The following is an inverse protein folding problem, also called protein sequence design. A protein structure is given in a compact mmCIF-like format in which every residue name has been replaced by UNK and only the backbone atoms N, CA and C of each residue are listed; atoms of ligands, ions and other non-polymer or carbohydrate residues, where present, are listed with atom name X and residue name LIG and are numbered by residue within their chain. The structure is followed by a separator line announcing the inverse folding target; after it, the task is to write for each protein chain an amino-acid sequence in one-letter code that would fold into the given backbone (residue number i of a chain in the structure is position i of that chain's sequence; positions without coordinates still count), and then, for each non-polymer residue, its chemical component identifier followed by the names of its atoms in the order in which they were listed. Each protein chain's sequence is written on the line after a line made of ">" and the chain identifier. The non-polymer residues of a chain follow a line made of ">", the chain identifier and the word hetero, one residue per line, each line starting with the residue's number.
data_IF_258839640165
#
_entry.id   IF_258839640165
#
_cell.length_a   1.000
_cell.length_b   1.000
_cell.length_c   1.000
_cell.angle_alpha   90.00
_cell.angle_beta   90.00
_cell.angle_gamma   90.00
#
_symmetry.space_group_name_H-M   'P 1'
#
loop_
_entity.id
_entity.type
_entity.pdbx_description
1 polymer ?
#
# COMPACT_ATOMS: atom_id res chain seq x y z
N UNK A 1 -18.34 47.33 -43.71
CA UNK A 1 -16.90 47.38 -43.62
C UNK A 1 -16.38 47.29 -42.17
N UNK A 2 -15.24 46.64 -41.97
CA UNK A 2 -15.24 46.13 -40.81
C UNK A 2 -15.28 46.55 -39.02
N UNK A 3 -15.97 45.66 -38.78
CA UNK A 3 -16.38 46.40 -36.93
C UNK A 3 -15.02 45.69 -36.52
N UNK A 4 -14.37 46.39 -35.77
CA UNK A 4 -13.40 46.47 -34.68
C UNK A 4 -13.29 45.72 -33.34
N UNK A 5 -13.01 44.87 -33.53
CA UNK A 5 -12.74 43.62 -32.82
C UNK A 5 -11.66 43.62 -31.33
N UNK A 6 -12.01 44.50 -30.25
CA UNK A 6 -11.66 44.40 -28.82
C UNK A 6 -10.69 42.82 -28.61
N UNK A 7 -9.29 42.93 -28.76
CA UNK A 7 -9.18 42.22 -27.95
C UNK A 7 -8.79 41.92 -26.64
N UNK A 8 -9.65 41.04 -25.44
CA UNK A 8 -9.09 40.80 -24.27
C UNK A 8 -8.29 40.08 -24.27
N UNK A 9 -7.39 40.38 -23.80
CA UNK A 9 -6.16 39.42 -23.46
C UNK A 9 -6.53 39.11 -22.52
N UNK A 10 -6.95 37.76 -21.88
CA UNK A 10 -7.02 37.20 -20.39
C UNK A 10 -5.20 36.94 -20.17
N UNK A 11 -4.99 37.38 -19.30
CA UNK A 11 -3.93 37.04 -18.41
C UNK A 11 -3.66 36.07 -17.47
N UNK A 12 -3.78 34.67 -17.92
CA UNK A 12 -4.24 33.73 -16.79
C UNK A 12 -2.63 33.90 -15.96
N UNK A 13 -2.80 34.42 -14.88
CA UNK A 13 -2.07 34.29 -14.05
C UNK A 13 -2.04 32.80 -13.16
N UNK A 14 -0.55 31.56 -14.16
CA UNK A 14 -0.35 30.94 -13.15
C UNK A 14 0.12 31.46 -12.62
N UNK A 15 -0.35 31.06 -11.17
CA UNK A 15 -0.21 31.11 -9.27
C UNK A 15 0.55 29.79 -9.18
N UNK A 16 1.57 29.10 -9.68
CA UNK A 16 2.12 28.14 -9.54
C UNK A 16 2.26 28.11 -8.10
N UNK A 17 1.75 27.50 -7.30
CA UNK A 17 1.88 27.12 -5.83
C UNK A 17 3.18 25.75 -5.73
N UNK A 18 4.56 26.71 -6.14
CA UNK A 18 5.47 26.03 -5.44
C UNK A 18 5.68 25.71 -4.17
N UNK A 19 4.49 24.84 -3.81
CA UNK A 19 5.08 23.76 -2.63
C UNK A 19 6.66 23.70 -2.98
N UNK A 20 7.66 24.17 -2.32
CA UNK A 20 9.39 23.97 -1.96
C UNK A 20 8.78 22.17 -1.94
N UNK A 21 8.42 21.70 -2.42
CA UNK A 21 9.48 19.93 -2.28
C UNK A 21 10.76 20.12 -1.89
N UNK A 22 10.92 20.09 -0.70
CA UNK A 22 12.25 19.87 -0.40
C UNK A 22 12.44 18.35 -0.80
N UNK A 23 12.86 18.03 -1.77
CA UNK A 23 13.08 16.51 -2.26
C UNK A 23 13.95 16.27 -0.79
N UNK A 24 13.17 15.30 -0.04
CA UNK A 24 13.95 14.95 1.15
C UNK A 24 14.14 13.07 0.30
N UNK A 25 15.58 13.23 -0.21
CA UNK A 25 15.79 11.52 -0.01
C UNK A 25 15.69 10.54 0.83
N UNK A 26 14.95 9.04 0.26
CA UNK A 26 15.13 8.10 0.85
C UNK A 26 16.05 7.88 2.00
N UNK A 27 17.23 8.35 1.82
CA UNK A 27 18.43 8.31 3.00
C UNK A 27 17.61 9.18 4.46
N UNK A 28 17.09 10.42 3.97
CA UNK A 28 16.49 11.52 5.18
C UNK A 28 15.05 10.73 5.53
N UNK A 29 14.63 10.31 4.94
CA UNK A 29 13.05 9.48 5.43
C UNK A 29 13.19 8.16 5.86
N UNK A 30 13.96 7.08 5.22
CA UNK A 30 14.21 6.03 6.08
C UNK A 30 15.16 5.08 6.33
N UNK A 31 14.80 4.21 7.47
CA UNK A 31 16.37 3.50 7.92
C UNK A 31 16.08 1.90 8.14
N UNK A 32 17.14 1.30 7.68
CA UNK A 32 17.24 -0.68 7.83
C UNK A 32 17.04 -0.26 8.83
N UNK A 33 16.08 -1.28 9.30
CA UNK A 33 15.86 -2.20 11.00
C UNK A 33 16.18 -3.32 10.48
N UNK A 34 16.38 -4.38 9.99
CA UNK A 34 16.47 -5.54 9.85
C UNK A 34 17.83 -5.66 8.82
N UNK A 35 18.27 -7.03 9.00
CA UNK A 35 19.30 -7.36 7.83
C UNK A 35 20.18 -6.26 7.00
N UNK A 36 20.97 -5.68 8.22
CA UNK A 36 21.97 -4.14 7.63
C UNK A 36 22.70 -4.83 6.35
N UNK A 37 23.02 -5.82 6.11
CA UNK A 37 24.14 -6.25 5.05
C UNK A 37 23.41 -6.39 3.57
N UNK A 38 22.07 -6.28 3.66
CA UNK A 38 21.04 -7.16 2.49
C UNK A 38 19.86 -5.40 2.29
N UNK A 39 20.01 -4.18 2.73
CA UNK A 39 19.59 -2.99 2.75
C UNK A 39 20.35 -2.06 2.50
N UNK A 40 20.38 -1.83 0.97
CA UNK A 40 21.12 -0.40 0.63
C UNK A 40 20.09 0.23 0.36
N UNK A 41 20.13 1.93 1.33
CA UNK A 41 19.60 3.17 0.80
C UNK A 41 20.19 3.92 0.63
N UNK A 42 19.78 4.29 -0.76
CA UNK A 42 20.95 5.40 -1.70
C UNK A 42 19.77 6.95 -1.56
N UNK A 43 20.18 8.04 -2.15
CA UNK A 43 19.53 9.09 -2.22
C UNK A 43 17.92 9.02 -2.90
N UNK A 44 18.04 8.40 -3.89
CA UNK A 44 16.69 8.36 -4.87
C UNK A 44 16.20 6.45 -4.83
N UNK A 45 17.20 5.31 -4.41
CA UNK A 45 16.42 4.22 -4.48
C UNK A 45 16.68 3.96 -3.08
N UNK A 46 16.13 2.40 -3.26
CA UNK A 46 16.61 1.57 -2.19
C UNK A 46 16.16 -0.14 -2.58
N UNK A 47 17.51 -0.83 -2.26
CA UNK A 47 17.37 -2.43 -2.28
C UNK A 47 16.99 -3.56 -1.44
N UNK A 48 16.06 -4.04 -1.48
CA UNK A 48 16.36 -5.43 -0.19
C UNK A 48 16.73 -6.52 -0.89
N UNK A 49 17.26 -7.22 -0.64
CA UNK A 49 17.88 -8.00 -0.71
C UNK A 49 17.15 -9.69 0.21
N UNK A 50 17.30 -10.77 -0.39
CA UNK A 50 17.16 -11.76 0.31
C UNK A 50 18.00 -13.32 -0.15
N UNK A 51 18.69 -13.58 0.97
CA UNK A 51 19.47 -14.93 0.63
C UNK A 51 19.03 -15.83 1.46
N UNK A 52 19.73 -16.70 1.70
CA UNK A 52 19.41 -18.14 2.28
C UNK A 52 19.78 -17.93 4.02
N UNK A 53 20.08 -16.45 4.05
CA UNK A 53 20.55 -16.15 5.61
C UNK A 53 19.90 -15.25 6.11
N UNK A 54 19.23 -14.04 5.35
CA UNK A 54 18.50 -13.08 5.61
C UNK A 54 17.65 -12.43 4.75
N UNK A 55 16.67 -11.98 5.11
CA UNK A 55 15.80 -10.96 4.31
C UNK A 55 16.51 -9.52 4.61
N UNK A 56 15.57 -8.22 4.63
CA UNK A 56 16.36 -6.81 4.76
C UNK A 56 14.76 -6.57 4.84
N UNK A 57 14.41 -5.06 5.48
CA UNK A 57 13.50 -4.48 6.33
C UNK A 57 14.04 -2.97 6.68
N UNK A 58 13.28 -1.84 5.79
CA UNK A 58 12.90 -0.50 6.12
C UNK A 58 11.98 0.11 6.80
N UNK A 59 12.06 1.05 7.34
CA UNK A 59 10.94 1.90 7.98
C UNK A 59 11.31 3.30 7.94
N UNK A 60 10.18 4.04 7.62
CA UNK A 60 10.13 5.38 7.88
C UNK A 60 10.61 5.89 9.52
N UNK A 61 11.24 7.20 9.57
CA UNK A 61 11.12 8.19 10.55
C UNK A 61 10.02 8.21 11.27
N UNK A 62 9.00 9.08 10.14
CA UNK A 62 7.81 10.24 10.47
C UNK A 62 7.33 8.77 11.41
N UNK A 63 6.20 8.92 11.85
CA UNK A 63 4.72 8.84 12.44
C UNK A 63 3.66 9.69 11.68
N UNK A 64 2.77 9.32 11.54
CA UNK A 64 1.27 9.95 11.15
C UNK A 64 0.12 9.67 11.01
N UNK A 65 -0.81 10.47 10.82
CA UNK A 65 -2.34 10.23 11.01
C UNK A 65 -2.97 10.10 9.59
N UNK A 66 -3.49 9.47 8.95
CA UNK A 66 -4.02 9.60 7.22
C UNK A 66 -3.18 10.75 6.29
N UNK A 67 -3.25 10.04 4.64
CA UNK A 67 -2.60 10.89 4.33
C UNK A 67 -2.61 9.55 2.74
N UNK A 68 -1.20 10.20 2.11
CA UNK A 68 -0.99 9.67 0.99
C UNK A 68 0.08 9.41 0.65
N UNK A 69 0.42 8.10 0.73
CA UNK A 69 1.54 7.86 0.70
C UNK A 69 2.02 6.26 -0.41
N UNK A 70 3.10 6.79 -1.32
CA UNK A 70 3.37 6.27 -2.59
C UNK A 70 4.45 5.89 -2.90
N UNK A 71 4.64 4.87 -3.09
CA UNK A 71 6.00 3.86 -3.69
C UNK A 71 5.85 3.36 -4.79
N UNK A 72 7.27 3.67 -5.90
CA UNK A 72 7.61 3.14 -6.60
C UNK A 72 8.14 1.72 -6.71
N UNK A 73 7.63 0.37 -6.75
CA UNK A 73 8.04 -0.83 -6.44
C UNK A 73 8.77 -1.46 -7.62
N UNK A 74 9.98 -2.12 -7.78
CA UNK A 74 9.92 -3.45 -9.12
C UNK A 74 10.25 -4.57 -8.18
N UNK A 75 9.70 -5.57 -8.13
CA UNK A 75 9.57 -6.89 -7.85
C UNK A 75 10.82 -8.23 -8.44
N UNK A 76 10.89 -8.90 -7.25
CA UNK A 76 12.01 -9.48 -7.97
C UNK A 76 11.74 -10.38 -9.40
N UNK A 77 12.48 -10.60 -10.49
CA UNK A 77 12.12 -10.97 -11.23
C UNK A 77 12.67 -12.52 -11.30
N UNK A 78 12.08 -13.45 -12.68
CA UNK A 78 12.26 -15.12 -12.55
C UNK A 78 11.42 -15.51 -11.24
N UNK A 79 12.03 -17.04 -10.84
CA UNK A 79 11.47 -17.87 -9.92
C UNK A 79 11.32 -17.24 -8.35
N UNK A 80 10.18 -16.56 -7.89
CA UNK A 80 10.03 -15.81 -6.56
C UNK A 80 9.62 -16.72 -5.70
N UNK A 81 9.20 -17.89 -5.61
CA UNK A 81 8.27 -18.74 -5.13
C UNK A 81 8.33 -18.73 -3.53
N UNK A 82 7.22 -18.22 -3.16
CA UNK A 82 7.59 -17.94 -1.39
C UNK A 82 8.35 -16.89 -1.09
N UNK A 83 8.68 -15.91 -1.42
CA UNK A 83 9.48 -14.59 -1.28
C UNK A 83 8.56 -13.55 -1.22
N UNK A 84 8.06 -12.88 -0.32
CA UNK A 84 7.36 -11.83 -0.06
C UNK A 84 8.40 -10.39 0.12
N UNK A 85 7.80 -9.71 -0.99
CA UNK A 85 8.15 -8.28 -0.75
C UNK A 85 6.71 -7.48 -0.23
N UNK A 86 7.34 -6.72 0.75
CA UNK A 86 6.12 -5.96 1.58
C UNK A 86 6.10 -5.00 1.45
N UNK A 87 5.12 -3.32 1.72
CA UNK A 87 4.60 -1.88 1.46
C UNK A 87 3.60 -1.99 2.26
N UNK A 88 3.79 -1.13 3.57
CA UNK A 88 2.94 -1.46 4.40
C UNK A 88 2.94 -0.04 5.53
N UNK A 89 1.45 0.19 5.96
CA UNK A 89 1.95 0.91 7.47
C UNK A 89 1.52 0.12 8.14
N UNK A 90 2.12 0.69 9.44
CA UNK A 90 1.74 -0.32 10.63
C UNK A 90 1.65 0.92 12.30
N UNK A 91 1.01 0.89 13.24
CA UNK A 91 1.49 1.46 14.08
C UNK A 91 2.21 0.43 14.93
N UNK A 92 2.71 1.00 16.33
CA UNK A 92 3.81 0.40 17.18
C UNK A 92 3.09 -0.79 17.72
N UNK A 93 3.61 -1.96 17.17
CA UNK A 93 3.70 -3.20 17.94
C UNK A 93 3.78 -3.34 19.29
N UNK A 94 2.98 -3.46 20.18
CA UNK A 94 3.64 -3.68 22.02
C UNK A 94 4.10 -5.26 22.17
N UNK A 95 3.12 -6.22 21.77
CA UNK A 95 3.33 -7.56 22.42
C UNK A 95 2.21 -8.58 21.83
N UNK A 96 2.28 -9.82 21.85
CA UNK A 96 1.94 -10.89 21.19
C UNK A 96 0.29 -10.79 22.04
N UNK A 97 0.44 -10.41 23.59
CA UNK A 97 -0.90 -10.82 24.42
C UNK A 97 -1.93 -9.49 24.48
N UNK A 98 -1.29 -8.64 24.02
CA UNK A 98 -1.87 -6.99 24.32
C UNK A 98 -1.78 -6.61 22.89
N UNK A 99 -1.48 -7.25 21.65
CA UNK A 99 -1.65 -6.44 20.13
C UNK A 99 -2.66 -5.78 20.03
N UNK A 100 -2.60 -4.36 20.08
CA UNK A 100 -3.70 -4.12 19.10
C UNK A 100 -3.77 -3.24 17.90
N UNK A 101 -2.51 -3.06 17.02
CA UNK A 101 -2.04 -2.95 16.15
C UNK A 101 -3.04 -2.48 15.14
N UNK A 102 -3.18 -1.00 14.36
CA UNK A 102 -3.61 -1.09 13.31
C UNK A 102 -2.51 -0.91 12.37
N UNK A 103 -2.83 -1.68 11.10
CA UNK A 103 -1.85 -2.09 9.90
C UNK A 103 -2.61 -2.36 8.51
N UNK A 104 -2.51 -1.58 7.44
CA UNK A 104 -2.75 -1.58 5.82
C UNK A 104 -1.77 -1.95 4.94
N UNK A 105 -1.97 -3.19 4.52
CA UNK A 105 -0.75 -4.18 3.61
C UNK A 105 -1.12 -3.85 2.18
N UNK A 106 0.23 -3.87 1.57
CA UNK A 106 0.85 -4.98 -0.04
C UNK A 106 1.62 -5.87 0.47
N UNK A 107 1.42 -7.12 0.04
CA UNK A 107 2.40 -8.13 0.08
C UNK A 107 2.07 -8.81 -1.04
N UNK A 108 3.22 -9.06 -1.79
CA UNK A 108 3.78 -9.19 -3.07
C UNK A 108 4.11 -10.81 -2.81
N UNK A 109 3.12 -11.71 -3.21
CA UNK A 109 3.64 -12.98 -3.02
C UNK A 109 4.06 -13.59 -4.73
N UNK A 110 5.40 -14.00 -4.28
CA UNK A 110 6.03 -14.62 -5.83
C UNK A 110 5.84 -15.99 -5.67
N UNK A 111 6.36 -16.59 -7.23
CA UNK A 111 5.60 -17.43 -7.51
C UNK A 111 6.84 -17.75 -8.53
N UNK A 112 6.42 -19.83 -8.99
CA UNK A 112 7.08 -20.17 -9.89
C UNK A 112 6.74 -19.46 -11.48
N UNK A 113 7.96 -19.71 -11.76
CA UNK A 113 8.45 -19.23 -13.28
C UNK A 113 8.89 -20.14 -13.77
N UNK A 114 8.52 -21.47 -15.12
CA UNK A 114 9.09 -22.15 -16.36
C UNK A 114 9.87 -21.17 -16.99
N UNK A 115 11.35 -21.14 -17.58
CA UNK A 115 11.98 -20.47 -18.61
C UNK A 115 12.06 -19.05 -17.91
N UNK A 116 11.51 -18.34 -17.62
CA UNK A 116 12.08 -16.97 -16.91
C UNK A 116 11.25 -15.78 -18.08
N UNK A 117 10.11 -16.16 -18.80
CA UNK A 117 9.53 -15.28 -19.69
C UNK A 117 7.84 -15.26 -19.16
N UNK A 118 7.73 -15.92 -17.82
CA UNK A 118 6.21 -15.70 -17.60
C UNK A 118 6.67 -14.19 -15.82
N UNK A 119 5.70 -14.03 -15.81
CA UNK A 119 5.70 -13.17 -14.45
C UNK A 119 4.33 -13.47 -13.67
N UNK A 120 4.32 -14.20 -12.53
CA UNK A 120 3.05 -14.59 -11.91
C UNK A 120 3.23 -14.17 -10.43
N UNK A 121 2.99 -12.97 -9.95
CA UNK A 121 2.80 -12.83 -8.69
C UNK A 121 1.08 -12.75 -8.55
N UNK A 122 0.99 -12.50 -6.79
CA UNK A 122 -0.18 -12.64 -6.40
C UNK A 122 0.02 -11.52 -5.24
N UNK A 123 -0.67 -10.41 -5.93
CA UNK A 123 -0.67 -9.09 -4.66
C UNK A 123 -2.19 -9.52 -3.69
N UNK A 124 -1.36 -9.34 -2.24
CA UNK A 124 -2.11 -9.46 -1.34
C UNK A 124 -2.05 -8.12 -0.95
N UNK A 125 -3.60 -8.17 0.05
CA UNK A 125 -3.67 -6.81 0.96
C UNK A 125 -4.83 -7.04 2.19
N UNK A 126 -4.42 -6.53 3.24
CA UNK A 126 -4.99 -6.72 4.17
C UNK A 126 -5.28 -5.70 5.06
N UNK A 127 -6.04 -5.59 5.79
CA UNK A 127 -5.84 -4.62 6.99
C UNK A 127 -6.19 -5.21 8.49
N UNK A 128 -5.79 -4.73 8.93
CA UNK A 128 -5.57 -4.55 10.58
C UNK A 128 -6.17 -3.79 11.47
N UNK A 129 -6.97 -3.70 12.48
CA UNK A 129 -7.52 -2.83 13.54
C UNK A 129 -7.51 -3.46 14.70
N UNK A 130 -7.39 -2.75 15.89
CA UNK A 130 -6.99 -3.38 16.90
C UNK A 130 -6.12 -4.65 17.07
N UNK A 131 -5.49 -4.62 16.27
CA UNK A 131 -5.04 -6.49 16.59
C UNK A 131 -5.70 -7.53 15.57
N UNK A 132 -6.96 -6.86 15.04
CA UNK A 132 -7.84 -7.72 14.56
C UNK A 132 -7.14 -7.90 12.64
N UNK A 133 -6.72 -8.71 12.23
CA UNK A 133 -6.68 -8.77 10.89
C UNK A 133 -7.65 -10.02 9.97
N UNK A 134 -7.35 -10.88 9.25
CA UNK A 134 -8.54 -11.48 8.60
C UNK A 134 -9.02 -10.55 7.64
N UNK A 135 -8.18 -10.20 6.78
CA UNK A 135 -9.27 -9.18 5.83
C UNK A 135 -8.35 -9.32 4.26
N UNK A 136 -7.79 -10.63 4.24
CA UNK A 136 -7.57 -10.71 2.72
C UNK A 136 -8.18 -10.34 2.06
N UNK A 137 -7.64 -9.54 0.53
CA UNK A 137 -7.92 -9.46 -0.68
C UNK A 137 -6.70 -10.19 -1.17
N UNK A 138 -6.80 -11.22 -2.62
CA UNK A 138 -6.08 -11.54 -3.49
C UNK A 138 -5.96 -11.10 -5.00
N UNK A 139 -5.41 -10.81 -5.32
CA UNK A 139 -5.20 -10.42 -6.98
C UNK A 139 -4.36 -11.16 -7.93
N UNK A 140 -4.79 -12.15 -8.54
CA UNK A 140 -3.43 -12.25 -9.92
C UNK A 140 -3.25 -10.75 -10.65
N UNK A 141 -1.64 -10.87 -10.51
CA UNK A 141 -0.83 -9.45 -10.98
C UNK A 141 -0.76 -9.81 -12.17
N UNK A 142 -1.80 -9.53 -13.66
CA UNK A 142 -1.28 -10.04 -15.04
C UNK A 142 -2.33 -9.11 -15.72
N UNK A 143 -2.52 -7.76 -15.30
CA UNK A 143 -2.63 -6.70 -15.86
C UNK A 143 -1.23 -5.62 -16.14
N UNK A 144 -0.52 -6.19 -15.95
CA UNK A 144 0.98 -5.42 -16.33
C UNK A 144 2.49 -6.75 -15.74
N UNK A 145 3.31 -6.67 -15.81
CA UNK A 145 4.63 -6.72 -15.68
C UNK A 145 5.24 -6.17 -14.30
N UNK A 146 4.66 -6.34 -12.57
CA UNK A 146 5.97 -6.31 -12.11
C UNK A 146 7.07 -6.29 -11.86
N UNK A 147 7.58 -7.23 -12.46
CA UNK A 147 9.19 -7.51 -12.54
C UNK A 147 9.90 -6.91 -13.60
N UNK A 148 9.52 -6.10 -14.63
CA UNK A 148 9.98 -5.76 -15.79
C UNK A 148 10.66 -4.03 -15.24
N UNK A 149 9.48 -3.20 -14.85
CA UNK A 149 9.32 -2.21 -14.21
C UNK A 149 9.08 -1.52 -13.07
N UNK A 150 9.15 -0.27 -13.09
CA UNK A 150 8.61 0.38 -11.40
C UNK A 150 7.08 0.61 -11.79
N UNK A 151 5.95 0.02 -10.96
CA UNK A 151 4.79 0.37 -10.97
C UNK A 151 4.64 1.13 -9.34
N UNK A 152 4.13 1.79 -9.49
CA UNK A 152 2.83 3.27 -8.37
C UNK A 152 2.36 2.12 -7.71
N UNK A 153 2.45 2.35 -6.53
CA UNK A 153 1.06 1.23 -5.01
C UNK A 153 1.17 2.42 -4.28
N UNK A 154 -0.07 3.08 -4.02
CA UNK A 154 -0.52 3.77 -2.93
C UNK A 154 -1.46 3.25 -2.29
N UNK A 155 -0.93 3.85 -0.65
CA UNK A 155 -1.90 3.78 -0.12
C UNK A 155 -2.49 5.32 0.19
N UNK A 156 -3.61 5.31 0.04
CA UNK A 156 -4.53 6.16 0.61
C UNK A 156 -5.55 5.99 1.94
N UNK A 157 -5.23 6.54 2.96
CA UNK A 157 -6.26 6.74 4.27
C UNK A 157 -6.28 7.90 4.65
N UNK A 158 -8.03 7.81 4.71
CA UNK A 158 -8.29 9.18 5.75
C UNK A 158 -9.71 8.51 6.31
N UNK A 159 -9.94 9.45 6.86
CA UNK A 159 -11.44 9.83 7.82
C UNK A 159 -12.40 8.47 7.12
N UNK A 160 -12.67 8.48 5.89
CA UNK A 160 -13.47 8.35 5.66
C UNK A 160 -13.32 6.85 4.97
N UNK A 161 -11.78 6.24 4.79
CA UNK A 161 -11.56 5.14 4.03
C UNK A 161 -10.28 4.69 3.81
N UNK A 162 -9.80 3.46 3.64
CA UNK A 162 -8.29 3.20 2.93
C UNK A 162 -8.75 2.94 1.86
N UNK A 163 -7.94 3.45 0.61
CA UNK A 163 -7.79 2.84 -0.84
C UNK A 163 -6.70 2.18 -1.15
N UNK A 164 -6.49 1.13 -1.69
CA UNK A 164 -5.09 0.86 -2.23
C UNK A 164 -5.29 1.02 -3.61
N UNK A 165 -4.26 1.22 -4.11
CA UNK A 165 -4.53 1.72 -5.66
C UNK A 165 -3.16 1.22 -6.17
N UNK A 166 -3.22 0.94 -7.57
CA UNK A 166 -1.87 0.51 -8.73
C UNK A 166 -1.93 1.07 -9.62
N UNK A 167 -0.68 2.17 -10.34
CA UNK A 167 -0.57 2.96 -10.78
C UNK A 167 -1.77 4.17 -10.87
N UNK A 168 -2.38 4.59 -10.06
CA UNK A 168 -3.54 5.39 -9.58
C UNK A 168 -5.08 4.98 -10.06
N UNK A 169 -5.21 3.93 -10.42
CA UNK A 169 -6.22 3.05 -10.30
C UNK A 169 -6.36 2.10 -9.06
N UNK A 170 -7.97 2.48 -8.59
CA UNK A 170 -7.94 1.84 -6.93
C UNK A 170 -8.37 0.26 -7.30
N UNK A 171 -8.00 -0.58 -6.26
CA UNK A 171 -8.43 -2.08 -6.53
C UNK A 171 -8.85 -2.37 -5.68
N UNK A 172 -8.81 -1.41 -4.37
CA UNK A 172 -9.51 -1.86 -3.00
C UNK A 172 -10.44 -0.77 -2.71
N UNK A 173 -10.99 -0.83 -1.91
CA UNK A 173 -11.35 0.42 -0.59
C UNK A 173 -11.92 -0.71 0.79
N UNK A 174 -11.38 0.01 2.07
CA UNK A 174 -12.09 -0.66 3.05
C UNK A 174 -13.02 0.93 3.75
N UNK A 175 -13.96 1.26 3.93
CA UNK A 175 -15.00 2.27 4.34
C UNK A 175 -14.45 2.59 5.48
N UNK A 176 -14.86 3.20 6.64
CA UNK A 176 -14.71 3.32 7.91
C UNK A 176 -16.74 3.29 8.37
N UNK A 177 -16.79 2.67 9.28
CA UNK A 177 -18.02 2.15 9.66
C UNK A 177 -18.31 2.11 11.30
N UNK A 178 -17.47 2.80 11.96
CA UNK A 178 -17.39 3.30 13.06
C UNK A 178 -18.01 4.21 13.91
N UNK A 179 -19.36 4.80 13.26
CA UNK A 179 -20.83 4.99 13.59
C UNK A 179 -21.69 3.85 13.63
N UNK A 180 -21.42 2.59 13.09
CA UNK A 180 -21.98 1.27 13.30
C UNK A 180 -21.73 0.71 13.80
N UNK A 181 -20.31 1.05 14.76
CA UNK A 181 -19.90 -0.21 15.82
C UNK A 181 -18.55 -0.78 15.04
N UNK A 182 -18.13 -0.81 13.61
CA UNK A 182 -17.32 -1.66 12.69
C UNK A 182 -15.88 -0.67 13.03
N UNK A 183 -14.76 -0.96 13.73
CA UNK A 183 -13.08 -0.43 13.78
C UNK A 183 -12.78 0.31 12.85
N UNK A 184 -12.58 1.22 12.88
CA UNK A 184 -11.43 1.49 11.80
C UNK A 184 -10.41 2.05 12.17
N UNK A 185 -9.13 2.28 11.72
CA UNK A 185 -7.77 2.87 12.04
C UNK A 185 -8.10 4.37 11.86
N UNK A 186 -8.07 4.59 13.16
CA UNK A 186 -8.06 6.51 13.07
C UNK A 186 -7.36 6.98 14.02
N UNK A 187 -6.64 6.10 15.58
CA UNK A 187 -6.21 7.08 16.48
C UNK A 187 -4.60 6.70 16.47
N UNK A 188 -4.42 5.08 16.07
CA UNK A 188 -2.91 4.84 16.22
C UNK A 188 -2.50 5.14 15.43
N UNK A 189 -1.22 6.31 15.49
CA UNK A 189 -0.41 6.62 14.08
C UNK A 189 0.59 5.62 13.65
N UNK A 190 0.52 5.32 12.65
CA UNK A 190 1.30 4.64 11.62
C UNK A 190 3.23 5.05 11.42
N UNK A 191 3.55 4.03 11.23
CA UNK A 191 4.76 4.31 9.71
C UNK A 191 4.11 3.71 8.98
N UNK A 192 5.48 4.03 7.42
CA UNK A 192 6.09 3.17 6.56
C UNK A 192 6.64 2.17 7.06
N UNK A 193 6.26 1.16 6.31
CA UNK A 193 7.44 -0.11 6.40
C UNK A 193 7.28 -0.33 4.83
N UNK A 194 8.93 -1.19 4.56
CA UNK A 194 9.10 -2.24 3.42
C UNK A 194 9.54 -3.80 4.16
N UNK A 195 9.98 -4.55 3.49
CA UNK A 195 10.72 -5.96 3.80
C UNK A 195 10.34 -6.78 2.37
N UNK A 196 11.43 -7.74 2.29
CA UNK A 196 12.03 -8.42 1.96
C UNK A 196 12.20 -9.84 2.74
N UNK A 197 11.28 -10.87 2.35
CA UNK A 197 11.61 -12.15 3.99
C UNK A 197 10.79 -13.58 2.92
N UNK A 198 11.22 -14.52 3.23
CA UNK A 198 10.68 -15.79 3.34
C UNK A 198 9.59 -16.08 3.40
N UNK A 199 8.82 -17.23 2.81
CA UNK A 199 7.00 -17.26 3.83
C UNK A 199 6.71 -18.68 3.03
N UNK A 200 8.03 -19.34 2.87
CA UNK A 200 7.38 -20.98 2.39
C UNK A 200 6.51 -21.54 3.00
N UNK A 201 6.02 -21.05 4.32
CA UNK A 201 4.83 -21.70 4.78
C UNK A 201 3.49 -21.70 4.32
N UNK A 202 3.42 -20.31 3.55
CA UNK A 202 1.93 -19.82 2.84
C UNK A 202 1.57 -19.09 1.63
N UNK A 203 3.27 -18.31 1.72
CA UNK A 203 3.01 -17.22 0.16
C UNK A 203 2.61 -17.99 -1.45
N UNK A 204 3.17 -18.86 -1.04
CA UNK A 204 3.22 -19.58 -2.85
C UNK A 204 2.29 -21.06 -3.16
N UNK A 205 0.97 -20.89 -3.03
CA UNK A 205 0.36 -21.97 -3.50
C UNK A 205 -0.25 -22.27 -1.88
N UNK A 206 -0.64 -21.84 -0.85
CA UNK A 206 -0.82 -21.67 0.00
C UNK A 206 0.36 -22.88 1.06
N UNK A 207 1.92 -22.27 0.33
CA UNK A 207 2.97 -22.66 1.15
C UNK A 207 2.94 -24.28 0.63
N UNK A 208 2.34 -24.88 -0.42
CA UNK A 208 3.01 -25.94 -0.86
C UNK A 208 3.97 -25.94 -2.20
N UNK A 209 4.63 -24.86 -2.30
CA UNK A 209 5.84 -24.49 -2.95
C UNK A 209 6.97 -23.63 -2.62
N UNK A 210 8.15 -24.20 -1.78
CA UNK A 210 8.93 -23.67 -1.37
C UNK A 210 9.90 -22.88 -2.26
N UNK A 211 10.64 -21.80 -1.36
CA UNK A 211 11.89 -20.95 -2.00
C UNK A 211 12.89 -21.87 -2.72
N UNK A 212 13.23 -21.71 -3.73
CA UNK A 212 14.11 -22.81 -4.30
C UNK A 212 15.60 -21.33 -4.02
N UNK A 213 16.77 -21.46 -3.18
CA UNK A 213 18.03 -20.81 -2.97
C UNK A 213 18.67 -20.89 -3.76
N UNK A 214 18.46 -21.67 -4.85
CA UNK A 214 19.43 -21.43 -6.26
C UNK A 214 19.35 -20.38 -6.70
N UNK A 215 18.29 -19.78 -6.82
CA UNK A 215 17.86 -17.99 -7.35
C UNK A 215 18.32 -17.17 -6.94
N UNK A 216 19.01 -17.52 -5.56
CA UNK A 216 19.51 -16.48 -4.86
C UNK A 216 20.71 -15.79 -5.66
N UNK A 217 20.52 -13.91 -4.75
CA UNK A 217 19.97 -13.46 -4.33
C UNK A 217 18.78 -12.62 -4.68
N UNK A 218 17.92 -12.65 -4.35
CA UNK A 218 16.20 -12.17 -4.90
C UNK A 218 16.33 -10.52 -4.26
N UNK A 219 15.84 -9.78 -5.42
CA UNK A 219 16.48 -8.30 -4.67
C UNK A 219 14.77 -7.65 -5.13
N UNK A 220 14.29 -6.80 -4.21
CA UNK A 220 13.41 -6.22 -4.69
C UNK A 220 13.79 -4.51 -4.93
N UNK A 221 13.22 -4.20 -5.49
CA UNK A 221 13.58 -2.52 -5.71
C UNK A 221 12.48 -1.46 -5.34
N UNK A 222 12.85 -0.16 -4.47
CA UNK A 222 11.85 0.62 -4.42
C UNK A 222 12.89 2.38 -4.95
N UNK A 223 11.74 2.93 -5.36
CA UNK A 223 11.88 4.20 -6.05
C UNK A 223 10.83 5.07 -5.18
N UNK A 224 10.95 6.80 -5.59
CA UNK A 224 10.62 7.82 -5.24
C UNK A 224 9.14 7.62 -4.45
N UNK A 225 10.02 7.70 -2.96
CA UNK A 225 8.70 7.61 -1.70
C UNK A 225 7.98 8.32 -1.85
N UNK A 226 6.99 8.81 -2.34
CA UNK A 226 5.98 9.87 -1.81
C UNK A 226 5.31 10.01 -0.84
N UNK A 227 4.84 10.77 0.49
CA UNK A 227 3.90 11.13 1.59
C UNK A 227 3.74 12.78 1.38
N UNK A 228 2.40 12.85 1.44
CA UNK A 228 1.65 13.92 1.92
C UNK A 228 0.54 13.22 3.07
N UNK A 229 0.91 13.58 4.25
CA UNK A 229 1.04 12.82 5.57
C UNK A 229 0.13 14.19 6.34
N UNK A 230 -0.64 13.68 7.46
CA UNK A 230 -0.62 14.56 8.74
C UNK A 230 0.16 14.09 9.58
N UNK A 231 1.46 14.84 10.31
CA UNK A 231 2.71 14.44 11.01
C UNK A 231 2.11 13.93 12.25
N UNK A 232 2.86 12.75 12.88
CA UNK A 232 2.00 12.79 14.67
C UNK A 232 3.62 12.88 14.76
N UNK A 233 3.05 14.12 15.68
CA UNK A 233 4.22 14.33 16.88
C UNK A 233 4.04 14.71 18.44
N UNK A 234 2.67 14.36 18.54
CA UNK A 234 2.29 13.73 19.55
C UNK A 234 0.61 13.94 20.12
N UNK A 235 0.14 13.36 20.80
CA UNK A 235 -0.93 13.60 21.42
C UNK A 235 -1.91 14.62 20.62
N UNK A 236 -1.64 15.86 20.65
CA UNK A 236 -2.37 16.60 20.10
C UNK A 236 -2.43 16.52 18.29
N UNK A 237 -1.45 15.78 17.95
CA UNK A 237 -1.59 15.85 16.30
C UNK A 237 -2.99 14.54 16.36
N UNK A 238 -3.61 13.88 17.02
CA UNK A 238 -4.70 13.45 16.94
C UNK A 238 -5.90 14.37 16.67
N UNK A 239 -5.97 15.39 17.58
CA UNK A 239 -6.50 16.78 16.88
C UNK A 239 -6.54 17.49 15.35
N UNK A 240 -5.13 17.68 15.52
CA UNK A 240 -4.91 18.35 14.54
C UNK A 240 -5.09 17.47 13.14
N UNK A 241 -4.88 15.96 12.99
CA UNK A 241 -5.39 15.48 11.89
C UNK A 241 -6.64 15.03 11.55
N UNK A 242 -7.78 15.03 12.35
CA UNK A 242 -8.63 15.18 12.51
C UNK A 242 -9.85 16.80 12.24
N UNK A 243 -8.94 17.82 11.98
CA UNK A 243 -9.72 18.59 11.33
C UNK A 243 -10.09 18.90 10.09
N UNK A 244 -11.25 19.18 9.95
CA UNK A 244 -12.12 18.99 8.71
C UNK A 244 -11.27 20.27 7.78
N UNK A 245 -10.71 20.90 7.88
CA UNK A 245 -9.74 22.07 7.04
C UNK A 245 -8.53 21.06 5.94
N UNK A 246 -8.16 20.14 6.78
CA UNK A 246 -7.40 19.10 6.29
C UNK A 246 -7.54 18.72 4.65
N UNK A 247 -6.78 18.57 3.71
CA UNK A 247 -7.33 18.84 2.48
C UNK A 247 -8.36 17.65 1.98
N UNK A 248 -7.97 16.18 3.02
CA UNK A 248 -8.08 14.86 2.93
C UNK A 248 -9.90 14.73 3.44
N UNK A 249 -9.84 16.17 3.95
CA UNK A 249 -11.18 16.27 4.30
C UNK A 249 -12.30 16.74 2.98
N UNK A 250 -11.98 17.03 1.77
CA UNK A 250 -12.56 17.61 0.97
C UNK A 250 -13.47 16.93 0.65
N UNK A 251 -14.44 17.25 -0.08
CA UNK A 251 -15.68 16.25 -0.43
C UNK A 251 -15.10 15.01 -1.89
N UNK A 252 -14.35 15.32 -2.44
CA UNK A 252 -13.78 14.73 -3.51
C UNK A 252 -12.85 13.43 -3.12
N UNK A 253 -12.80 13.49 -1.88
CA UNK A 253 -11.62 12.20 -1.12
C UNK A 253 -12.55 11.55 0.06
N UNK A 254 -14.14 11.43 -0.22
CA UNK A 254 -14.65 10.59 0.81
C UNK A 254 -15.16 9.60 0.19
N UNK A 255 -15.19 9.37 -0.88
CA UNK A 255 -15.48 8.15 -1.80
C UNK A 255 -15.02 8.41 -3.25
N UNK A 256 -14.87 6.99 -4.14
CA UNK A 256 -14.55 6.83 -5.43
C UNK A 256 -15.33 7.91 -6.18
N UNK A 257 -15.10 8.62 -7.32
CA UNK A 257 -16.35 8.60 -8.44
C UNK A 257 -16.38 7.68 -8.72
N UNK A 258 -17.21 7.94 -9.71
CA UNK A 258 -18.19 6.73 -10.83
C UNK A 258 -17.18 5.97 -11.67
N UNK A 259 -16.16 7.20 -12.08
CA UNK A 259 -15.37 6.03 -12.81
C UNK A 259 -14.32 5.32 -12.81
N UNK A 260 -13.90 5.90 -11.43
CA UNK A 260 -12.94 5.01 -10.53
C UNK A 260 -13.31 3.70 -9.72
N UNK A 261 -14.81 3.85 -9.74
CA UNK A 261 -15.57 2.80 -9.15
C UNK A 261 -15.59 1.85 -9.93
N UNK A 262 -15.45 2.13 -11.86
CA UNK A 262 -16.23 1.19 -12.45
C UNK A 262 -14.70 0.69 -12.71
N UNK A 263 -13.45 1.28 -13.31
CA UNK A 263 -12.32 0.86 -13.25
C UNK A 263 -12.09 -0.30 -12.12
N UNK A 264 -12.42 0.47 -10.68
CA UNK A 264 -11.77 -0.84 -9.44
C UNK A 264 -12.60 -2.13 -9.79
N UNK A 265 -13.84 -2.30 -10.45
CA UNK A 265 -14.73 -3.01 -10.38
C UNK A 265 -14.42 -4.37 -11.93
N UNK A 266 -14.04 -3.58 -12.70
CA UNK A 266 -13.14 -4.05 -14.17
C UNK A 266 -11.93 -4.90 -13.40
N UNK A 267 -11.24 -4.55 -12.97
CA UNK A 267 -10.21 -5.01 -12.33
C UNK A 267 -9.80 -5.79 -11.56
N UNK A 268 -11.38 -5.72 -10.85
CA UNK A 268 -11.97 -6.55 -8.96
C UNK A 268 -12.12 -7.86 -10.02
N UNK A 269 -13.06 -7.95 -11.21
CA UNK A 269 -13.65 -9.04 -12.27
C UNK A 269 -12.83 -9.83 -12.34
N UNK A 270 -11.68 -9.27 -13.07
CA UNK A 270 -10.90 -9.72 -14.00
C UNK A 270 -9.90 -10.90 -12.92
N UNK A 271 -9.21 -10.51 -12.06
CA UNK A 271 -8.34 -10.35 -11.28
C UNK A 271 -7.99 -10.53 -9.64
N UNK A 272 -9.05 -10.41 -9.00
CA UNK A 272 -9.71 -10.44 -7.58
C UNK A 272 -10.04 -12.43 -7.76
N UNK A 273 -8.75 -12.85 -6.97
CA UNK A 273 -8.98 -14.28 -6.66
C UNK A 273 -9.06 -14.78 -5.10
N UNK A 274 -9.19 -14.29 -4.63
CA UNK A 274 -9.82 -14.35 -2.88
C UNK A 274 -10.37 -13.24 -2.46
N UNK A 275 -11.27 -13.32 -1.70
CA UNK A 275 -11.63 -12.12 -0.83
C UNK A 275 -12.70 -12.61 0.32
N UNK A 276 -11.89 -12.37 1.63
CA UNK A 276 -12.31 -12.54 2.88
C UNK A 276 -14.12 -13.01 3.32
N UNK A 277 -14.56 -12.05 2.64
CA UNK A 277 -15.77 -11.28 2.63
C UNK A 277 -16.98 -12.23 1.99
N UNK A 278 -16.05 -13.42 1.27
CA UNK A 278 -16.62 -14.72 0.48
C UNK A 278 -16.46 -15.94 0.66
N UNK A 279 -15.54 -15.97 1.82
CA UNK A 279 -14.86 -17.23 2.14
C UNK A 279 -15.74 -17.84 3.51
N UNK A 280 -16.49 -18.67 2.91
CA UNK A 280 -17.60 -19.28 3.72
C UNK A 280 -17.00 -20.60 4.72
N UNK A 281 -15.91 -20.90 4.47
CA UNK A 281 -15.26 -21.95 4.77
C UNK A 281 -14.29 -21.05 5.92
N UNK A 282 -13.57 -20.50 6.01
CA UNK A 282 -12.59 -19.72 6.88
C UNK A 282 -13.60 -19.52 8.24
N UNK A 283 -14.53 -18.78 7.88
CA UNK A 283 -15.77 -17.77 8.54
C UNK A 283 -16.42 -18.46 9.08
N UNK A 284 -17.25 -19.52 8.23
CA UNK A 284 -18.22 -20.79 8.87
C UNK A 284 -19.07 -19.91 8.58
N UNK A 285 -19.53 -19.10 8.02
CA UNK A 285 -20.55 -17.91 7.80
C UNK A 285 -20.89 -17.04 8.38
N UNK A 286 -19.76 -16.87 9.40
CA UNK A 286 -19.60 -15.23 10.56
C UNK A 286 -18.86 -14.35 10.03
N UNK A 287 -19.10 -13.53 8.36
CA UNK A 287 -18.56 -13.11 8.23
C UNK A 287 -18.25 -11.70 8.84
N UNK A 288 -17.18 -10.85 9.03
CA UNK A 288 -16.85 -9.79 9.48
C UNK A 288 -18.26 -8.80 9.01
N UNK A 289 -17.80 -7.75 10.12
CA UNK A 289 -19.45 -6.95 10.05
C UNK A 289 -19.37 -5.91 8.53
N UNK A 290 -18.24 -5.54 8.54
CA UNK A 290 -18.09 -4.56 7.05
C UNK A 290 -18.60 -5.12 5.69
N UNK A 291 -18.62 -6.94 5.74
CA UNK A 291 -18.78 -7.77 4.37
C UNK A 291 -20.18 -6.98 4.03
N UNK A 292 -21.08 -7.20 5.14
CA UNK A 292 -22.85 -6.64 5.33
C UNK A 292 -23.09 -5.42 4.34
N UNK A 293 -22.21 -4.36 4.42
CA UNK A 293 -22.00 -2.93 4.10
C UNK A 293 -21.66 -2.83 2.96
N UNK A 294 -21.82 -1.44 2.18
CA UNK A 294 -21.31 -0.92 0.89
C UNK A 294 -20.36 -0.60 0.97
N UNK A 295 -19.03 -1.69 -0.11
CA UNK A 295 -17.43 -1.01 -0.05
C UNK A 295 -17.14 -0.03 -0.56
N UNK A 296 -18.25 0.34 -1.68
CA UNK A 296 -17.55 1.45 -2.32
C UNK A 296 -19.03 2.21 -2.64
#
# INVERSE_FOLDING_TARGET
>A
MATAKVLFAALISLIALQHALVNATFASRMKCTWGYDNCQIGDDSVQLILNKWSGAAIQGYGEFLYGYIDMRIKLVPGNSAAVVTTYYTSSEWTSKETDTHDEIDFEFLGNVTSDGSDFYYTLHTNIFVNGVGNREEQFRMSWYNPTSDYHNYTIFWNPYMVVWSVDGDAIRVFRNYEDQGIPFPKYKPQRVYSSIWNADDWACQGGAVKTNWTYMPFVANYLNYIENVCPYTGPNSVVVCNDPSNWYFNAQYKQLTADQLKTMNDIRSKYLVYNYCTDTKRFNGNFPPECSKPQY
#
